data_IF_510684017492
#
_entry.id   IF_510684017492
#
_cell.length_a   1.000
_cell.length_b   1.000
_cell.length_c   1.000
_cell.angle_alpha   90.00
_cell.angle_beta   90.00
_cell.angle_gamma   90.00
#
_symmetry.space_group_name_H-M   'P 1'
#
loop_
_entity.id
_entity.type
_entity.pdbx_description
1 polymer ?
#
# COMPACT_ATOMS: atom_id res chain seq x y z
N UNK A 1 10.73 2.63 28.10
CA UNK A 1 10.20 2.86 27.06
C UNK A 1 9.65 1.17 27.27
N UNK A 2 8.97 0.95 27.47
CA UNK A 2 8.56 -0.53 27.07
C UNK A 2 8.23 -0.80 25.62
N UNK A 3 9.11 -1.52 25.24
CA UNK A 3 8.78 -2.34 23.92
C UNK A 3 7.76 -3.23 23.66
N UNK A 4 6.57 -3.29 23.39
CA UNK A 4 5.45 -3.99 23.50
C UNK A 4 6.27 -4.87 22.42
N UNK A 5 6.68 -4.27 21.31
CA UNK A 5 6.89 -5.39 20.27
C UNK A 5 8.24 -6.39 20.55
N UNK A 6 9.13 -6.20 21.71
CA UNK A 6 9.86 -6.56 22.45
C UNK A 6 9.79 -8.92 22.42
N UNK A 7 8.23 -8.96 22.58
CA UNK A 7 7.67 -10.08 23.31
C UNK A 7 6.54 -10.73 22.26
N UNK A 8 6.28 -9.92 20.77
CA UNK A 8 6.18 -10.58 19.93
C UNK A 8 6.69 -11.37 19.30
N UNK A 9 6.07 -12.44 18.58
CA UNK A 9 6.94 -13.62 17.84
C UNK A 9 7.06 -13.03 16.63
N UNK A 10 8.66 -13.79 16.28
CA UNK A 10 9.27 -13.06 14.98
C UNK A 10 8.19 -13.66 13.69
N UNK A 11 7.83 -12.19 13.13
CA UNK A 11 7.07 -12.50 11.52
C UNK A 11 8.13 -13.06 11.00
N UNK A 12 7.55 -14.44 10.34
CA UNK A 12 8.34 -14.90 9.50
C UNK A 12 8.40 -14.24 7.81
N UNK A 13 9.41 -13.83 7.48
CA UNK A 13 9.38 -13.35 6.26
C UNK A 13 9.74 -13.89 5.19
N UNK A 14 8.31 -13.52 4.16
CA UNK A 14 9.15 -13.90 2.81
C UNK A 14 8.95 -13.39 1.94
N UNK A 15 9.93 -13.57 0.66
CA UNK A 15 10.28 -12.61 -0.17
C UNK A 15 11.20 -13.65 -0.87
N UNK A 16 12.39 -12.60 -1.89
CA UNK A 16 12.82 -13.42 -2.54
C UNK A 16 14.49 -13.75 -1.66
N UNK A 17 14.96 -14.43 -1.62
CA UNK A 17 16.53 -14.95 -0.35
C UNK A 17 16.98 -14.09 -0.31
N UNK A 18 18.20 -13.48 -1.34
CA UNK A 18 18.34 -12.47 -0.76
C UNK A 18 18.35 -11.12 -0.10
N UNK A 19 17.14 -10.38 -0.26
CA UNK A 19 16.78 -9.25 0.13
C UNK A 19 16.00 -10.09 1.50
N UNK A 20 15.39 -10.89 1.47
CA UNK A 20 15.01 -11.77 2.91
C UNK A 20 16.32 -11.89 3.83
N UNK A 21 18.15 -12.10 3.48
CA UNK A 21 19.25 -11.98 4.35
C UNK A 21 18.96 -10.80 4.59
N UNK A 22 19.55 -10.10 3.38
CA UNK A 22 19.89 -8.87 3.92
C UNK A 22 18.90 -8.29 4.95
N UNK A 23 17.60 -8.14 5.40
CA UNK A 23 16.51 -7.53 6.19
C UNK A 23 17.02 -8.38 7.59
N UNK A 24 17.36 -9.74 7.24
CA UNK A 24 17.53 -9.86 8.74
C UNK A 24 18.57 -9.65 9.07
N UNK A 25 20.03 -9.95 8.50
CA UNK A 25 21.40 -9.82 8.90
C UNK A 25 21.66 -8.15 8.91
N UNK A 26 21.09 -7.28 8.45
CA UNK A 26 21.18 -5.87 8.37
C UNK A 26 20.47 -5.26 9.01
N UNK A 27 19.49 -5.04 8.18
CA UNK A 27 18.79 -3.84 8.50
C UNK A 27 17.83 -4.13 9.60
N UNK A 28 17.38 -5.16 10.24
CA UNK A 28 16.63 -5.31 11.70
C UNK A 28 17.50 -5.01 12.32
N UNK A 29 18.55 -5.86 12.46
CA UNK A 29 19.39 -5.18 13.67
C UNK A 29 19.73 -3.08 13.49
N UNK A 30 19.72 -3.30 12.49
CA UNK A 30 19.83 -1.54 12.80
C UNK A 30 18.62 -1.05 13.25
N UNK A 31 17.59 -1.24 12.99
CA UNK A 31 16.27 -0.80 13.16
C UNK A 31 15.65 -0.86 14.34
N UNK A 32 16.27 -1.69 15.57
CA UNK A 32 16.31 -1.70 16.46
C UNK A 32 17.53 -1.20 17.69
N UNK A 33 18.21 -0.50 16.78
CA UNK A 33 19.10 0.17 17.35
C UNK A 33 20.33 -0.81 17.92
N UNK A 34 20.19 -1.85 17.48
CA UNK A 34 21.97 -2.44 18.00
C UNK A 34 22.79 -2.91 16.71
N UNK A 35 22.51 -1.89 15.81
CA UNK A 35 24.15 -1.75 14.93
C UNK A 35 25.37 -2.09 15.34
N UNK A 36 25.20 -1.46 16.33
CA UNK A 36 26.64 -1.47 16.64
C UNK A 36 27.33 -3.36 17.16
N UNK A 37 26.73 -3.96 16.97
CA UNK A 37 26.69 -5.17 17.03
C UNK A 37 27.20 -6.02 15.48
N UNK A 38 27.16 -5.44 14.88
CA UNK A 38 27.17 -5.64 13.04
C UNK A 38 28.86 -5.64 13.45
N UNK A 39 29.64 -6.35 13.10
CA UNK A 39 31.23 -5.83 12.16
C UNK A 39 30.87 -5.04 10.77
N UNK A 40 31.86 -4.46 10.69
CA UNK A 40 32.04 -3.86 9.48
C UNK A 40 31.98 -4.94 8.38
N UNK A 41 32.24 -5.93 8.49
CA UNK A 41 32.08 -7.09 7.30
C UNK A 41 30.67 -7.47 7.00
N UNK A 42 29.91 -6.80 8.02
CA UNK A 42 28.41 -7.37 7.13
C UNK A 42 27.76 -6.01 6.15
N UNK A 43 28.57 -4.94 5.98
CA UNK A 43 28.21 -3.96 5.05
C UNK A 43 29.06 -4.32 4.00
N UNK A 44 29.86 -5.36 3.76
CA UNK A 44 30.93 -5.85 2.49
C UNK A 44 29.84 -5.51 1.25
N UNK A 45 29.03 -6.37 1.30
CA UNK A 45 28.07 -6.44 -0.38
C UNK A 45 27.14 -5.48 -0.22
N UNK A 46 27.27 -4.56 0.18
CA UNK A 46 26.86 -2.81 0.40
C UNK A 46 27.82 -2.02 0.70
N UNK A 47 28.62 -1.86 0.32
CA UNK A 47 29.87 -1.21 0.48
C UNK A 47 29.66 0.43 -0.78
N UNK A 48 28.79 -0.14 -1.53
CA UNK A 48 29.12 0.65 -2.66
C UNK A 48 27.16 1.86 -2.07
N UNK A 49 26.73 1.15 -1.41
CA UNK A 49 25.32 1.57 -1.06
C UNK A 49 24.04 1.46 -1.90
N UNK A 50 24.51 0.28 -2.47
CA UNK A 50 23.11 -0.70 -3.07
C UNK A 50 22.88 -1.63 -2.41
N UNK A 51 21.39 -1.57 -2.21
CA UNK A 51 20.61 -2.71 -1.54
C UNK A 51 19.97 -3.22 -2.81
N UNK A 52 19.62 -4.40 -1.82
CA UNK A 52 18.61 -5.09 -2.78
C UNK A 52 17.71 -4.22 -2.90
N UNK A 53 16.55 -4.08 -4.23
CA UNK A 53 15.32 -3.68 -4.72
C UNK A 53 14.20 -4.44 -3.66
N UNK A 54 13.54 -3.66 -3.51
CA UNK A 54 12.34 -4.31 -2.79
C UNK A 54 12.39 -4.14 -1.00
N UNK A 55 13.51 -4.30 -0.63
CA UNK A 55 13.75 -3.97 1.03
C UNK A 55 12.88 -3.48 1.68
N UNK A 56 12.93 -1.90 0.88
CA UNK A 56 11.70 -1.16 2.18
C UNK A 56 9.90 -1.49 2.05
N UNK A 57 10.11 -2.80 1.85
CA UNK A 57 8.56 -3.37 1.70
C UNK A 57 8.53 -3.98 3.07
N UNK A 58 9.99 -4.21 4.02
CA UNK A 58 9.72 -4.93 5.36
C UNK A 58 9.88 -4.12 6.25
N UNK A 59 9.83 -2.49 5.90
CA UNK A 59 10.14 -1.91 6.96
C UNK A 59 8.95 -0.61 6.95
N UNK A 60 7.93 -1.08 8.00
CA UNK A 60 6.61 -0.71 7.98
C UNK A 60 6.28 0.24 9.39
N UNK A 61 7.13 1.37 8.92
CA UNK A 61 7.29 2.32 10.00
C UNK A 61 5.74 3.38 10.68
N UNK A 62 4.50 3.38 10.16
CA UNK A 62 3.96 3.83 10.62
C UNK A 62 3.58 4.50 11.03
N UNK A 63 4.63 5.97 10.78
CA UNK A 63 4.44 7.13 11.50
C UNK A 63 3.43 8.24 11.44
N UNK A 64 2.34 7.74 10.79
CA UNK A 64 1.68 8.75 10.37
C UNK A 64 0.28 8.41 11.80
N UNK A 65 0.14 9.73 12.29
CA UNK A 65 -0.80 9.99 13.57
C UNK A 65 -2.16 9.79 12.75
N UNK A 66 -2.31 10.54 11.74
CA UNK A 66 -3.88 10.16 10.98
C UNK A 66 -3.61 9.68 9.76
N UNK A 67 -4.39 8.82 8.85
CA UNK A 67 -4.48 8.48 7.72
C UNK A 67 -6.02 8.49 7.09
N UNK A 68 -5.58 8.17 5.63
CA UNK A 68 -7.08 8.45 5.20
C UNK A 68 -8.02 7.26 4.84
N UNK A 69 -9.08 7.29 5.28
CA UNK A 69 -10.27 6.56 5.35
C UNK A 69 -11.01 6.72 3.80
N UNK A 70 -10.98 5.61 2.96
CA UNK A 70 -12.31 5.94 2.17
C UNK A 70 -13.73 5.45 2.26
N UNK A 71 -14.26 6.29 1.60
CA UNK A 71 -16.02 5.89 1.72
C UNK A 71 -16.20 5.46 0.04
N UNK A 72 -16.53 4.49 -0.21
CA UNK A 72 -16.98 3.99 -1.44
C UNK A 72 -18.51 4.37 -1.68
N UNK A 73 -19.43 4.55 -1.22
CA UNK A 73 -20.65 5.63 -1.33
C UNK A 73 -20.53 6.88 -1.86
N UNK A 74 -19.43 7.58 -1.60
CA UNK A 74 -19.38 9.31 -2.08
C UNK A 74 -18.29 9.17 -3.00
N UNK A 75 -17.36 7.96 -3.06
CA UNK A 75 -16.59 8.46 -3.88
C UNK A 75 -16.53 8.56 -5.29
N UNK A 76 -15.92 9.42 -6.26
CA UNK A 76 -16.17 9.70 -7.69
C UNK A 76 -15.64 8.39 -8.90
N UNK A 77 -14.27 7.90 -8.42
CA UNK A 77 -13.64 6.91 -8.70
C UNK A 77 -12.71 7.74 -9.59
N UNK A 78 -12.51 8.86 -9.39
CA UNK A 78 -11.44 10.07 -10.29
C UNK A 78 -9.83 9.85 -10.34
N UNK A 79 -9.57 8.43 -9.29
CA UNK A 79 -8.33 8.35 -9.17
C UNK A 79 -7.03 9.40 -8.59
N UNK A 80 -7.60 10.60 -8.07
CA UNK A 80 -6.65 11.86 -7.84
C UNK A 80 -5.98 11.62 -6.56
N UNK A 81 -6.23 11.02 -5.67
CA UNK A 81 -6.03 10.71 -4.51
C UNK A 81 -4.59 9.74 -4.77
N UNK A 82 -5.33 8.78 -5.35
CA UNK A 82 -3.71 7.73 -5.43
C UNK A 82 -2.99 8.56 -7.04
N UNK A 83 -3.29 9.48 -7.56
CA UNK A 83 -2.15 10.00 -8.78
C UNK A 83 -1.27 11.14 -7.85
N UNK A 84 -2.05 11.62 -6.42
CA UNK A 84 -1.51 12.52 -6.10
C UNK A 84 0.03 11.92 -4.74
N UNK A 85 -0.38 10.98 -4.72
CA UNK A 85 0.09 10.12 -3.25
C UNK A 85 1.76 9.75 -3.63
N UNK A 86 2.27 10.59 -3.47
CA UNK A 86 4.00 10.61 -3.55
C UNK A 86 4.60 9.17 -3.44
N UNK A 87 4.03 8.58 -1.92
CA UNK A 87 4.75 7.14 -1.37
C UNK A 87 3.65 6.06 -2.15
N UNK A 88 3.02 6.62 -3.01
CA UNK A 88 2.08 5.00 -3.88
C UNK A 88 1.14 4.39 -2.71
N UNK A 89 0.94 4.85 -0.95
CA UNK A 89 0.10 4.05 -0.35
C UNK A 89 -1.37 3.97 -0.85
N UNK A 90 -2.25 4.58 -1.21
CA UNK A 90 -2.95 4.62 -1.60
C UNK A 90 -2.99 4.17 -3.46
N UNK A 91 -4.12 3.56 -3.56
CA UNK A 91 -4.44 2.09 -4.74
C UNK A 91 -5.34 2.37 -5.43
N UNK A 92 -5.87 2.22 -6.64
CA UNK A 92 -7.50 1.59 -6.89
C UNK A 92 -6.97 0.51 -7.76
N UNK A 93 -7.97 -0.36 -7.37
CA UNK A 93 -7.97 -1.87 -8.04
C UNK A 93 -9.58 -2.14 -8.56
N UNK A 94 -10.13 -2.81 -9.81
CA UNK A 94 -10.82 -3.12 -10.19
C UNK A 94 -10.55 -5.11 -9.87
N UNK A 95 -11.81 -5.32 -9.26
CA UNK A 95 -11.96 -6.62 -9.02
C UNK A 95 -13.10 -7.46 -9.67
N UNK A 96 -12.57 -8.41 -10.25
CA UNK A 96 -13.56 -9.72 -11.04
C UNK A 96 -14.24 -10.47 -10.14
N UNK A 97 -15.30 -11.19 -10.38
CA UNK A 97 -16.14 -11.74 -9.60
C UNK A 97 -15.45 -12.90 -8.64
N UNK A 98 -14.48 -13.35 -9.31
CA UNK A 98 -13.56 -14.41 -8.67
C UNK A 98 -12.81 -13.58 -8.01
N UNK A 99 -12.25 -12.69 -8.52
CA UNK A 99 -11.55 -12.33 -7.40
C UNK A 99 -11.80 -11.49 -5.64
N UNK A 100 -13.20 -10.90 -6.22
CA UNK A 100 -14.32 -10.31 -4.82
C UNK A 100 -14.41 -11.49 -4.33
N UNK A 101 -14.65 -13.11 -4.36
CA UNK A 101 -15.09 -13.89 -3.56
C UNK A 101 -13.83 -14.07 -2.61
N UNK A 102 -12.52 -14.04 -3.46
CA UNK A 102 -11.20 -14.57 -2.48
C UNK A 102 -10.67 -13.33 -1.76
N UNK A 103 -11.70 -12.33 -1.73
CA UNK A 103 -11.04 -11.56 -0.86
C UNK A 103 -10.71 -11.17 0.22
N UNK A 104 -9.92 -10.16 1.60
CA UNK A 104 -10.23 -10.33 2.55
C UNK A 104 -11.65 -9.71 2.82
N UNK A 105 -12.62 -10.14 3.89
CA UNK A 105 -13.67 -9.62 4.79
C UNK A 105 -13.77 -7.85 4.42
N UNK A 106 -12.75 -7.75 5.20
CA UNK A 106 -12.58 -5.94 5.82
C UNK A 106 -12.00 -5.20 4.22
N UNK A 107 -12.42 -5.61 2.78
CA UNK A 107 -12.32 -5.38 1.53
C UNK A 107 -13.54 -4.14 1.73
N UNK A 108 -13.42 -2.64 1.07
CA UNK A 108 -14.89 -2.24 0.59
C UNK A 108 -14.20 -1.94 -0.30
N UNK A 109 -15.87 -2.34 -0.99
CA UNK A 109 -16.12 -2.48 -2.61
C UNK A 109 -17.18 -1.18 -2.71
N UNK A 110 -17.34 -0.97 -3.66
CA UNK A 110 -18.63 -0.29 -4.23
C UNK A 110 -18.33 -0.99 -6.49
N UNK A 111 -19.59 -0.76 -6.90
CA UNK A 111 -19.47 -0.87 -8.33
C UNK A 111 -18.87 0.08 -8.96
N UNK A 112 -17.67 -0.81 -9.99
CA UNK A 112 -17.40 0.79 -10.56
C UNK A 112 -17.54 1.57 -11.70
N UNK A 113 -17.50 2.53 -11.71
CA UNK A 113 -18.57 3.55 -12.59
C UNK A 113 -18.22 3.88 -14.04
N UNK A 114 -17.05 3.15 -14.25
CA UNK A 114 -17.01 3.17 -15.99
C UNK A 114 -17.34 2.03 -16.45
N UNK A 115 -18.25 2.39 -17.84
CA UNK A 115 -18.96 1.67 -18.32
C UNK A 115 -17.91 0.12 -19.42
N UNK A 116 -16.56 0.20 -19.13
CA UNK A 116 -15.58 -0.93 -19.15
C UNK A 116 -15.66 -1.68 -18.78
N UNK A 117 -15.39 -1.52 -16.83
CA UNK A 117 -15.47 -2.16 -15.98
C UNK A 117 -17.55 -2.87 -16.02
N UNK A 118 -18.16 -3.00 -16.21
CA UNK A 118 -19.59 -3.10 -16.64
C UNK A 118 -19.27 -4.85 -15.62
N UNK A 119 -19.94 -4.88 -14.70
CA UNK A 119 -20.08 -6.19 -13.95
C UNK A 119 -19.09 -6.13 -12.57
N UNK A 120 -17.73 -5.33 -12.68
CA UNK A 120 -16.37 -5.38 -11.99
C UNK A 120 -16.68 -4.42 -10.55
N UNK A 121 -16.12 -4.58 -9.37
CA UNK A 121 -16.32 -3.60 -8.43
C UNK A 121 -14.62 -3.24 -8.40
N UNK A 122 -14.98 -1.89 -7.90
CA UNK A 122 -13.90 -0.92 -7.61
C UNK A 122 -13.69 -0.88 -6.10
N UNK A 123 -12.40 -0.33 -5.86
CA UNK A 123 -12.02 -0.58 -4.36
C UNK A 123 -10.79 0.89 -4.34
N UNK A 124 -10.93 1.57 -3.18
CA UNK A 124 -9.75 2.64 -3.12
C UNK A 124 -8.79 1.91 -1.72
N UNK A 125 -7.55 1.33 -2.01
CA UNK A 125 -6.78 0.88 -0.53
C UNK A 125 -6.29 1.74 -0.25
N UNK A 126 -6.06 1.68 1.01
CA UNK A 126 -4.90 2.74 1.72
C UNK A 126 -3.86 1.52 2.47
N UNK A 127 -2.10 1.80 1.98
CA UNK A 127 -1.64 1.10 3.10
C UNK A 127 -1.28 2.35 4.32
N UNK A 128 -2.09 2.03 5.69
CA UNK A 128 -1.39 2.99 6.64
C UNK A 128 -0.05 2.84 7.55
N UNK A 129 0.28 2.02 7.25
CA UNK A 129 2.20 1.79 7.79
C UNK A 129 2.79 2.73 7.17
N UNK A 130 2.39 2.80 5.73
CA UNK A 130 3.64 3.60 5.28
C UNK A 130 2.20 4.90 4.92
N UNK A 131 1.85 4.85 5.15
CA UNK A 131 1.02 6.53 4.85
C UNK A 131 1.76 7.68 5.81
N UNK A 132 1.98 9.02 5.51
CA UNK A 132 2.89 9.52 6.16
C UNK A 132 1.68 10.92 6.92
N UNK A 133 0.68 10.69 6.26
CA UNK A 133 -0.15 11.65 7.02
C UNK A 133 -0.46 13.04 6.45
N UNK A 134 -0.08 13.31 5.07
CA UNK A 134 0.46 14.66 4.45
C UNK A 134 -0.96 15.55 4.29
N UNK A 135 -2.06 14.45 4.08
CA UNK A 135 -3.19 14.97 3.88
C UNK A 135 -3.92 15.36 2.43
N UNK A 136 -2.80 15.59 1.48
CA UNK A 136 -2.96 15.73 -0.06
C UNK A 136 -3.83 14.90 -0.56
N UNK A 137 -4.38 14.14 -0.31
CA UNK A 137 -5.40 12.83 -0.79
C UNK A 137 -6.48 13.75 -0.85
N UNK A 138 -7.06 14.44 -0.06
CA UNK A 138 -8.37 14.73 0.62
C UNK A 138 -8.26 16.19 -0.04
N UNK A 139 -6.87 17.08 -0.21
CA UNK A 139 -6.78 18.52 -0.63
C UNK A 139 -7.48 18.49 -1.91
N UNK A 140 -7.22 17.53 -3.01
CA UNK A 140 -7.20 16.93 -4.35
C UNK A 140 -8.56 16.36 -4.61
N UNK A 141 -9.32 15.75 -4.04
CA UNK A 141 -10.57 15.32 -3.78
C UNK A 141 -12.04 16.17 -3.92
N UNK A 142 -12.44 15.68 -5.37
CA UNK A 142 -13.54 16.28 -5.68
C UNK A 142 -14.94 16.21 -5.43
N UNK A 143 -15.03 15.23 -4.08
CA UNK A 143 -15.75 14.57 -3.16
C UNK A 143 -15.57 14.61 -1.59
N UNK A 144 -13.82 15.91 -1.30
CA UNK A 144 -13.81 15.06 -0.03
C UNK A 144 -14.73 16.33 0.83
N UNK A 145 -15.91 16.99 0.40
CA UNK A 145 -16.72 17.37 1.38
C UNK A 145 -18.26 16.83 1.61
N UNK A 146 -18.55 15.78 0.67
CA UNK A 146 -18.99 14.71 0.91
C UNK A 146 -18.51 13.52 1.59
N UNK A 147 -17.34 13.50 2.37
CA UNK A 147 -17.18 12.23 2.67
C UNK A 147 -16.62 11.36 2.33
N UNK A 148 -15.85 11.50 1.05
CA UNK A 148 -15.20 10.85 -0.12
C UNK A 148 -13.79 9.69 0.49
N UNK A 149 -13.20 11.04 0.71
CA UNK A 149 -11.63 10.75 1.97
C UNK A 149 -11.87 11.52 3.11
N UNK A 150 -11.20 11.36 3.84
CA UNK A 150 -10.95 11.93 4.98
C UNK A 150 -10.09 11.59 6.29
N UNK A 151 -9.13 12.25 6.84
CA UNK A 151 -7.87 11.74 7.83
C UNK A 151 -8.88 10.95 9.31
N UNK A 152 -8.01 10.26 9.40
CA UNK A 152 -8.87 9.08 10.84
C UNK A 152 -7.54 8.44 11.55
N UNK A 153 -7.82 8.59 12.76
CA UNK A 153 -6.86 7.68 13.80
C UNK A 153 -5.69 6.89 13.03
N UNK A 154 -4.77 6.79 12.50
CA UNK A 154 -4.11 5.14 12.21
C UNK A 154 -4.58 3.72 12.64
N UNK A 155 -5.23 3.94 13.95
CA UNK A 155 -5.05 2.81 14.53
C UNK A 155 -6.59 2.18 14.07
N UNK A 156 -7.64 3.08 13.90
CA UNK A 156 -9.05 2.65 13.21
C UNK A 156 -8.87 2.34 12.14
N UNK A 157 -7.46 1.95 11.33
CA UNK A 157 -7.27 1.37 9.81
C UNK A 157 -6.50 0.12 9.68
N UNK A 158 -5.80 -0.24 10.80
CA UNK A 158 -5.10 -1.31 11.13
C UNK A 158 -5.54 -2.67 10.49
N UNK A 159 -6.70 -3.03 10.12
CA UNK A 159 -7.23 -3.18 9.28
C UNK A 159 -7.10 -3.14 7.99
N UNK A 160 -7.16 -2.79 7.48
CA UNK A 160 -6.78 -1.86 5.69
C UNK A 160 -5.27 -2.54 5.26
N UNK A 161 -4.46 -3.30 6.52
CA UNK A 161 -2.81 -2.91 5.83
C UNK A 161 -3.13 -4.35 4.90
N UNK A 162 -3.82 -5.44 5.63
CA UNK A 162 -3.58 -6.87 4.96
C UNK A 162 -4.41 -7.02 3.67
N UNK A 163 -5.99 -6.06 3.65
CA UNK A 163 -6.41 -5.48 2.32
C UNK A 163 -5.22 -5.34 1.40
N UNK A 164 -4.78 -4.11 2.00
CA UNK A 164 -3.67 -3.47 0.57
C UNK A 164 -2.53 -4.73 0.48
N UNK A 165 -1.83 -5.02 1.16
CA UNK A 165 -1.05 -6.04 1.21
C UNK A 165 -1.44 -7.68 0.04
N UNK A 166 -2.74 -8.13 0.54
CA UNK A 166 -3.32 -8.76 -0.17
C UNK A 166 -3.89 -8.36 -1.41
N UNK A 167 -4.30 -7.39 -2.11
CA UNK A 167 -4.24 -6.71 -3.18
C UNK A 167 -3.19 -6.86 -4.21
N UNK A 168 -1.95 -5.88 -3.86
CA UNK A 168 -0.86 -5.92 -4.03
C UNK A 168 -0.63 -6.64 -4.68
N UNK A 169 -0.34 -8.13 -4.08
CA UNK A 169 -0.08 -9.38 -4.22
C UNK A 169 -1.33 -10.07 -5.16
N UNK A 170 -2.16 -9.60 -4.73
CA UNK A 170 -3.35 -10.99 -5.89
C UNK A 170 -3.69 -10.56 -6.57
N UNK A 171 -4.31 -8.82 -6.95
CA UNK A 171 -4.76 -8.54 -8.27
C UNK A 171 -4.34 -7.68 -9.18
N UNK A 172 -4.26 -8.42 -10.11
CA UNK A 172 -3.36 -8.42 -11.12
C UNK A 172 -3.98 -7.01 -12.07
N UNK A 173 -2.99 -6.87 -13.19
CA UNK A 173 -3.54 -5.58 -14.26
C UNK A 173 -4.61 -6.31 -15.04
N UNK A 174 -5.76 -5.36 -14.98
CA UNK A 174 -6.69 -5.53 -16.20
C UNK A 174 -6.15 -5.12 -17.67
N UNK A 175 -6.39 -5.70 -18.45
CA UNK A 175 -6.83 -5.42 -20.09
C UNK A 175 -8.22 -4.68 -20.04
N UNK A 176 -8.19 -3.37 -19.80
CA UNK A 176 -9.14 -2.71 -20.22
C UNK A 176 -8.99 -1.15 -21.03
N UNK A 177 -8.12 -1.54 -21.83
CA UNK A 177 -7.65 -0.99 -22.82
C UNK A 177 -8.58 0.14 -23.65
N UNK A 178 -9.31 -0.37 -24.28
CA UNK A 178 -10.27 0.50 -25.00
C UNK A 178 -10.88 1.48 -24.16
N UNK A 179 -10.81 1.58 -23.42
CA UNK A 179 -11.64 2.59 -22.56
C UNK A 179 -10.65 3.45 -21.49
N UNK A 180 -9.72 2.61 -20.76
CA UNK A 180 -8.59 3.36 -20.16
C UNK A 180 -7.26 3.62 -20.77
N UNK A 181 -6.79 4.22 -21.74
CA UNK A 181 -5.81 4.57 -22.05
C UNK A 181 -4.86 4.97 -20.85
N UNK A 182 -3.07 4.94 -21.04
CA UNK A 182 -2.35 5.04 -20.54
C UNK A 182 -2.05 6.51 -20.64
N UNK A 183 -2.73 7.08 -21.52
CA UNK A 183 -2.67 8.87 -21.81
C UNK A 183 -3.42 9.50 -20.44
N UNK A 184 -4.52 8.97 -20.26
CA UNK A 184 -5.45 9.33 -18.38
C UNK A 184 -5.16 9.20 -17.14
N UNK A 185 -4.76 10.37 -16.15
CA UNK A 185 -4.64 9.81 -14.61
C UNK A 185 -5.21 8.69 -14.41
N UNK A 186 -7.01 7.85 -14.85
CA UNK A 186 -7.67 7.00 -14.28
C UNK A 186 -7.18 6.18 -14.88
N UNK A 187 -6.67 5.83 -16.16
CA UNK A 187 -6.01 4.75 -16.87
C UNK A 187 -4.61 4.40 -16.47
N UNK A 188 -3.82 5.05 -16.49
CA UNK A 188 -2.66 4.79 -15.87
C UNK A 188 -2.22 4.41 -14.47
N UNK A 189 -3.28 4.51 -13.62
CA UNK A 189 -3.44 4.12 -12.34
C UNK A 189 -3.67 2.36 -12.50
N UNK A 190 -4.76 1.94 -13.33
CA UNK A 190 -5.07 0.54 -13.76
C UNK A 190 -4.22 -0.34 -14.22
N UNK A 191 -3.30 0.61 -14.96
CA UNK A 191 -2.23 -0.16 -16.49
C UNK A 191 -0.90 0.12 -15.47
N UNK A 192 -0.36 0.21 -14.36
CA UNK A 192 0.66 0.18 -13.84
C UNK A 192 1.31 -0.81 -13.46
N UNK A 193 2.14 -1.29 -13.34
CA UNK A 193 3.05 -2.29 -12.91
C UNK A 193 3.03 -2.26 -11.44
N UNK A 194 2.39 -2.68 -10.73
CA UNK A 194 2.13 -3.31 -9.35
C UNK A 194 3.66 -3.33 -8.70
N UNK A 195 4.47 -2.62 -8.00
CA UNK A 195 5.85 -2.98 -7.93
C UNK A 195 5.50 -4.03 -6.59
#
# INVERSE_FOLDING_TARGET
WANPEADAPAKELTGRPEVVKMVKDLLEPISIMDGDSLPVSAFKDIADGQFELGASAYEKRGTAVMVPEWDPASCVQCNSCAFVCSHATIRPFILDENEVKVAPSQIKLADAKHAVADGMKFTMTVSPLDCMGCGECITVCPAAAKGAIKMVPQESQAEQQPVFDYLVANVGKKDIKPVFTDATPIGSQYNQPLL
#
